data_IF_070907943344
#
_entry.id   IF_070907943344
#
_cell.length_a   1.000
_cell.length_b   1.000
_cell.length_c   1.000
_cell.angle_alpha   90.00
_cell.angle_beta   90.00
_cell.angle_gamma   90.00
#
_symmetry.space_group_name_H-M   'P 1'
#
loop_
_entity.id
_entity.type
_entity.pdbx_description
1 polymer ?
#
# COMPACT_ATOMS: atom_id res chain seq x y z
N UNK A 1 -21.44 12.86 -3.83
CA UNK A 1 -21.50 11.12 -3.56
C UNK A 1 -19.96 11.02 -3.13
N UNK A 2 -19.15 11.06 -1.64
CA UNK A 2 -18.04 10.53 -1.63
C UNK A 2 -17.70 9.02 -1.65
N UNK A 3 -16.82 8.66 -2.47
CA UNK A 3 -16.15 7.38 -2.65
C UNK A 3 -14.74 7.73 -1.52
N UNK A 4 -15.10 6.44 -1.07
CA UNK A 4 -14.09 6.18 -0.12
C UNK A 4 -12.76 5.85 -0.56
N UNK A 5 -11.41 5.92 -0.44
CA UNK A 5 -10.36 5.34 -0.75
C UNK A 5 -10.24 3.82 -0.47
N UNK A 6 -9.97 3.18 -1.76
CA UNK A 6 -10.09 1.58 -1.37
C UNK A 6 -8.38 1.55 -1.56
N UNK A 7 -7.93 0.38 0.45
CA UNK A 7 -6.84 -0.07 0.51
C UNK A 7 -7.08 -1.42 0.38
N UNK A 8 -5.80 -1.62 0.48
CA UNK A 8 -5.14 -3.72 0.34
C UNK A 8 -3.97 -3.07 1.22
N UNK A 9 -3.94 -3.57 2.52
CA UNK A 9 -2.82 -4.07 3.35
C UNK A 9 -2.14 -5.11 2.93
N UNK A 10 -0.66 -4.86 2.96
CA UNK A 10 -0.11 -6.03 2.72
C UNK A 10 1.56 -6.23 3.43
N UNK A 11 1.24 -6.83 4.23
CA UNK A 11 2.16 -7.26 5.21
C UNK A 11 2.59 -8.02 6.17
N UNK A 12 3.35 -9.02 6.28
CA UNK A 12 3.63 -10.42 7.24
C UNK A 12 2.90 -10.44 8.49
N UNK A 13 3.31 -9.20 9.49
CA UNK A 13 3.08 -9.43 10.88
C UNK A 13 1.27 -8.99 10.73
N UNK A 14 0.68 -9.46 11.58
CA UNK A 14 -0.81 -9.41 11.78
C UNK A 14 -0.89 -8.49 13.05
N UNK A 15 -0.35 -8.26 13.56
CA UNK A 15 -0.76 -7.14 14.13
C UNK A 15 -0.39 -5.59 13.56
N UNK A 16 0.84 -5.82 12.47
CA UNK A 16 0.57 -4.30 12.04
C UNK A 16 -0.43 -4.27 11.01
N UNK A 17 -0.90 -5.72 10.40
CA UNK A 17 -2.21 -5.59 9.29
C UNK A 17 -3.17 -5.11 10.03
N UNK A 18 -3.30 -5.50 11.52
CA UNK A 18 -4.95 -5.12 12.17
C UNK A 18 -4.47 -3.72 13.00
N UNK A 19 -3.41 -2.96 13.17
CA UNK A 19 -3.33 -1.69 13.60
C UNK A 19 -3.58 -1.06 12.16
N UNK A 20 -3.07 -1.12 11.45
CA UNK A 20 -3.46 -0.43 9.86
C UNK A 20 -4.72 -0.37 9.90
N UNK A 21 -5.20 -1.12 9.94
CA UNK A 21 -6.77 -1.51 9.32
C UNK A 21 -7.58 -0.83 10.13
N UNK A 22 -7.27 -0.83 11.41
CA UNK A 22 -8.37 -0.02 12.91
C UNK A 22 -7.79 1.75 12.21
N UNK A 23 -6.51 2.12 11.90
CA UNK A 23 -5.79 3.04 11.68
C UNK A 23 -6.99 3.84 10.63
N UNK A 24 -7.47 3.19 9.72
CA UNK A 24 -8.21 3.44 8.48
C UNK A 24 -9.33 3.29 8.51
N UNK A 25 -9.60 2.56 8.70
CA UNK A 25 -11.20 2.49 9.17
C UNK A 25 -11.93 3.45 10.02
N UNK A 26 -11.16 4.36 10.54
CA UNK A 26 -11.95 5.68 11.10
C UNK A 26 -11.27 6.62 10.35
N UNK A 27 -11.01 6.41 9.53
CA UNK A 27 -11.21 7.60 8.99
C UNK A 27 -12.54 7.78 7.25
N UNK A 28 -12.93 8.86 7.47
CA UNK A 28 -14.31 9.35 6.69
C UNK A 28 -14.08 8.25 5.48
N UNK A 29 -12.78 8.50 4.37
CA UNK A 29 -12.66 9.21 3.29
C UNK A 29 -11.47 7.50 3.00
N UNK A 30 -11.47 6.32 3.90
CA UNK A 30 -10.70 5.40 3.55
C UNK A 30 -11.08 4.10 3.90
N UNK A 31 -11.06 3.25 3.22
CA UNK A 31 -12.03 2.18 3.37
C UNK A 31 -10.63 0.51 3.25
N UNK A 32 -10.27 -0.16 4.20
CA UNK A 32 -9.46 -1.19 4.13
C UNK A 32 -10.47 -2.02 3.47
N UNK A 33 -10.23 -3.06 1.92
CA UNK A 33 -10.72 -3.59 1.06
C UNK A 33 -10.42 -5.17 1.13
N UNK A 34 -8.94 -5.30 2.12
CA UNK A 34 -8.56 -6.68 2.11
C UNK A 34 -7.10 -6.46 3.37
N UNK A 35 -7.06 -7.52 2.91
CA UNK A 35 -5.45 -7.57 4.20
C UNK A 35 -4.54 -9.10 3.39
N UNK A 36 -3.57 -8.85 3.37
CA UNK A 36 -2.62 -10.02 2.56
C UNK A 36 -1.09 -10.18 3.62
N UNK A 37 -1.19 -11.85 4.41
CA UNK A 37 0.10 -11.72 4.58
C UNK A 37 1.55 -12.13 4.01
N UNK A 38 0.98 -11.67 2.26
CA UNK A 38 2.29 -12.57 1.66
C UNK A 38 2.20 -11.86 0.87
N UNK A 39 3.50 -12.18 -0.61
CA UNK A 39 3.10 -11.01 -1.86
C UNK A 39 2.55 -12.34 -3.03
N UNK A 40 2.62 -13.35 -2.76
CA UNK A 40 1.53 -14.37 -3.88
C UNK A 40 0.27 -13.39 -3.18
N UNK A 41 -0.72 -13.61 -1.83
CA UNK A 41 -1.55 -13.24 -1.60
C UNK A 41 -1.95 -12.15 -2.15
N UNK A 42 -1.21 -10.73 -2.07
CA UNK A 42 -1.34 -9.70 -2.77
C UNK A 42 -1.84 -9.63 -3.76
N UNK A 43 -1.35 -10.02 -4.60
CA UNK A 43 -1.50 -10.16 -6.13
C UNK A 43 -2.65 -11.31 -6.79
N UNK A 44 -3.30 -11.54 -5.74
CA UNK A 44 -4.65 -12.51 -6.17
C UNK A 44 -5.84 -11.78 -5.29
N UNK A 45 -5.48 -10.49 -4.72
CA UNK A 45 -6.28 -9.76 -3.84
C UNK A 45 -6.46 -8.71 -4.95
N UNK A 46 -5.32 -7.91 -5.48
CA UNK A 46 -5.45 -6.83 -6.17
C UNK A 46 -5.71 -7.28 -7.24
N UNK A 47 -6.41 -8.52 -8.03
CA UNK A 47 -7.06 -9.06 -9.12
C UNK A 47 -8.03 -9.13 -8.69
N UNK A 48 -8.47 -9.55 -7.81
CA UNK A 48 -10.25 -9.70 -6.92
C UNK A 48 -10.10 -8.27 -6.35
N UNK A 49 -10.07 -7.41 -5.72
CA UNK A 49 -10.44 -6.38 -5.40
C UNK A 49 -10.66 -4.86 -6.18
N UNK A 50 -9.28 -5.42 -6.92
CA UNK A 50 -8.93 -3.88 -7.76
C UNK A 50 -8.68 -2.76 -7.07
N UNK A 51 -8.22 -2.25 -5.80
CA UNK A 51 -7.98 -1.49 -5.00
C UNK A 51 -7.31 -0.48 -5.37
N UNK A 52 -7.76 0.88 -5.14
CA UNK A 52 -7.66 1.93 -5.61
C UNK A 52 -5.59 2.58 -4.74
N UNK A 53 -5.14 1.65 -4.08
CA UNK A 53 -3.65 1.60 -3.34
C UNK A 53 -3.55 0.40 -2.63
N UNK A 54 -2.53 0.38 -2.47
CA UNK A 54 -1.67 -1.05 -1.36
C UNK A 54 -0.86 -0.80 -1.00
N UNK A 55 -1.24 -0.33 0.22
CA UNK A 55 -0.03 -0.14 1.37
C UNK A 55 0.87 -1.57 1.64
N UNK A 56 2.32 -1.24 1.27
CA UNK A 56 2.83 -3.10 0.84
C UNK A 56 4.13 -2.90 1.47
N UNK A 57 4.09 -3.76 2.11
CA UNK A 57 5.65 -3.90 2.82
C UNK A 57 6.76 -3.94 2.05
N UNK A 58 8.00 -3.72 2.45
CA UNK A 58 9.05 -3.37 1.08
C UNK A 58 9.75 -5.36 1.29
N UNK A 59 9.47 -5.56 2.72
CA UNK A 59 9.91 -7.50 3.35
C UNK A 59 9.45 -7.83 3.73
N UNK A 60 9.03 -9.37 2.63
CA UNK A 60 8.34 -10.27 3.43
C UNK A 60 8.91 -11.59 2.75
N UNK A 61 8.50 -13.03 3.44
CA UNK A 61 8.81 -13.87 3.35
C UNK A 61 9.52 -14.42 1.71
N UNK A 62 7.96 -14.42 1.02
CA UNK A 62 7.84 -14.99 -0.05
C UNK A 62 8.08 -14.28 -1.26
N UNK A 63 8.22 -12.64 -1.15
CA UNK A 63 8.74 -12.25 -2.14
C UNK A 63 9.08 -10.94 -1.22
N UNK A 64 10.00 -10.30 -2.25
CA UNK A 64 10.63 -8.51 -1.63
C UNK A 64 9.00 -7.64 -2.10
N UNK A 65 9.12 -6.48 -1.16
CA UNK A 65 7.77 -5.64 -1.72
C UNK A 65 7.88 -4.74 -3.01
N UNK A 66 9.58 -4.77 -3.68
CA UNK A 66 9.66 -4.31 -4.74
C UNK A 66 9.18 -4.94 -5.87
N UNK A 67 9.73 -6.65 -5.80
CA UNK A 67 9.17 -7.95 -6.93
C UNK A 67 7.58 -7.50 -6.64
N UNK A 68 6.79 -7.39 -5.88
CA UNK A 68 4.93 -7.13 -5.56
C UNK A 68 5.12 -5.85 -6.39
N UNK A 69 5.71 -4.78 -6.29
CA UNK A 69 5.45 -3.41 -7.15
C UNK A 69 5.48 -3.67 -8.43
N UNK A 70 6.52 -4.58 -8.34
CA UNK A 70 6.53 -4.61 -10.65
C UNK A 70 5.71 -5.16 -10.85
N UNK A 71 5.55 -6.52 -10.29
CA UNK A 71 4.13 -7.47 -10.93
C UNK A 71 2.53 -6.80 -10.81
N UNK A 72 2.24 -5.80 -9.80
CA UNK A 72 1.45 -4.57 -10.03
C UNK A 72 1.04 -3.81 -10.93
N UNK A 73 2.40 -2.99 -10.88
CA UNK A 73 2.72 -1.88 -11.95
C UNK A 73 2.58 -2.52 -13.28
N UNK A 74 2.96 -3.76 -13.36
CA UNK A 74 2.84 -4.22 -14.62
C UNK A 74 1.49 -4.54 -15.03
N UNK A 75 0.91 -4.89 -14.32
CA UNK A 75 -0.58 -5.49 -14.54
C UNK A 75 -1.72 -4.56 -14.77
N UNK A 76 -1.87 -3.92 -13.43
CA UNK A 76 -2.45 -2.60 -13.06
C UNK A 76 -2.07 -1.68 -12.84
N UNK A 77 -1.35 -0.41 -13.98
CA UNK A 77 -1.14 0.48 -13.62
C UNK A 77 -1.40 1.76 -13.11
N UNK A 78 -2.76 1.49 -12.87
CA UNK A 78 -3.22 2.52 -11.96
C UNK A 78 -3.43 2.53 -10.75
N UNK A 79 -3.21 1.56 -10.13
CA UNK A 79 -3.20 0.73 -8.82
C UNK A 79 -2.26 1.47 -8.46
N UNK A 80 -2.14 2.30 -7.46
CA UNK A 80 -0.95 3.03 -6.55
C UNK A 80 -0.81 2.17 -5.31
N UNK A 81 1.01 2.67 -5.52
CA UNK A 81 1.44 1.48 -4.55
C UNK A 81 2.17 2.48 -3.41
N UNK A 82 2.28 2.64 -2.09
CA UNK A 82 2.62 2.93 -1.37
C UNK A 82 3.66 1.72 -0.42
N UNK A 83 5.26 1.57 -0.94
CA UNK A 83 6.29 0.81 0.06
C UNK A 83 6.26 1.55 1.39
N UNK A 84 6.23 0.47 2.46
CA UNK A 84 6.84 0.48 3.84
C UNK A 84 7.72 -0.13 4.17
N UNK A 85 8.71 0.42 4.82
CA UNK A 85 10.02 -0.32 5.28
C UNK A 85 10.68 0.50 6.83
N UNK A 86 11.01 -0.47 7.23
CA UNK A 86 11.83 -0.12 8.62
C UNK A 86 12.80 0.83 8.94
N UNK A 87 13.40 0.29 7.10
CA UNK A 87 14.94 1.13 6.92
C UNK A 87 14.44 1.57 5.54
N UNK A 88 16.03 3.27 5.76
CA UNK A 88 15.33 4.00 4.43
C UNK A 88 16.28 3.62 3.42
N UNK A 89 16.64 2.38 3.09
CA UNK A 89 17.96 2.03 2.13
C UNK A 89 17.38 1.49 0.78
N UNK A 90 15.92 1.22 0.60
CA UNK A 90 15.13 0.67 -0.50
C UNK A 90 14.56 1.73 -1.31
N UNK A 91 14.74 3.46 -0.97
CA UNK A 91 14.12 4.86 -1.64
C UNK A 91 14.31 4.13 -3.20
N UNK A 92 15.46 4.24 -3.26
CA UNK A 92 15.71 4.45 -5.09
C UNK A 92 15.30 2.77 -5.52
N UNK A 93 15.12 2.09 -4.91
CA UNK A 93 15.00 1.01 -5.76
C UNK A 93 13.56 0.71 -6.09
N UNK A 94 12.73 1.30 -5.32
CA UNK A 94 11.26 1.49 -4.87
C UNK A 94 10.20 2.97 -6.01
N UNK A 95 11.21 3.12 -6.43
CA UNK A 95 11.36 4.48 -7.28
C UNK A 95 11.63 3.73 -8.58
N UNK A 96 12.63 2.54 -8.98
CA UNK A 96 12.80 2.04 -10.39
C UNK A 96 11.93 0.99 -10.26
N UNK A 97 11.04 0.67 -9.12
CA UNK A 97 9.88 -0.32 -9.44
C UNK A 97 8.64 -0.06 -9.57
N UNK A 98 8.48 0.96 -9.27
CA UNK A 98 7.58 2.35 -9.97
C UNK A 98 6.29 2.79 -8.72
N UNK A 99 6.66 2.75 -7.39
CA UNK A 99 6.34 2.57 -6.77
C UNK A 99 5.90 4.45 -6.36
N UNK A 100 4.69 4.52 -6.20
CA UNK A 100 3.97 6.17 -5.78
C UNK A 100 4.74 6.86 -5.14
N UNK A 101 4.86 5.82 -3.62
CA UNK A 101 5.65 7.03 -2.83
C UNK A 101 6.33 5.80 -1.75
N UNK A 102 6.93 6.12 -0.75
CA UNK A 102 7.59 5.13 -0.39
C UNK A 102 7.82 5.76 1.38
N UNK A 103 7.85 5.13 2.40
CA UNK A 103 7.60 6.12 3.61
C UNK A 103 8.33 5.08 4.68
N UNK A 104 8.92 5.36 5.28
CA UNK A 104 9.14 4.26 6.99
C UNK A 104 8.35 4.13 7.86
N UNK A 105 8.59 2.89 8.23
CA UNK A 105 6.81 2.45 9.20
C UNK A 105 7.30 3.20 10.64
N UNK A 106 7.95 3.54 10.92
CA UNK A 106 8.65 4.43 12.35
C UNK A 106 8.10 5.82 12.50
N UNK A 107 7.30 6.52 11.38
CA UNK A 107 6.84 7.78 11.26
C UNK A 107 5.18 7.86 11.55
N UNK A 108 4.53 9.41 12.41
CA UNK A 108 3.41 9.22 12.79
C UNK A 108 2.56 8.93 12.11
N UNK A 109 1.11 7.77 12.49
CA UNK A 109 0.41 7.72 11.45
C UNK A 109 -0.19 9.03 10.64
N UNK A 110 -0.18 10.15 10.68
CA UNK A 110 -0.64 11.21 10.10
C UNK A 110 0.38 11.50 8.78
N UNK A 111 1.44 10.79 8.86
CA UNK A 111 2.45 10.56 7.61
C UNK A 111 1.95 10.22 6.34
N UNK A 112 1.51 8.66 7.06
CA UNK A 112 1.15 7.96 6.27
C UNK A 112 -0.33 8.71 5.65
N UNK A 113 -0.92 8.47 6.57
CA UNK A 113 -2.75 9.24 5.97
C UNK A 113 -2.45 10.32 4.86
N UNK A 114 -1.59 11.58 5.21
CA UNK A 114 -1.55 12.42 4.02
C UNK A 114 -0.93 11.83 2.86
N UNK A 115 0.28 10.52 2.97
CA UNK A 115 0.57 10.20 2.11
C UNK A 115 -0.61 9.73 1.07
N UNK A 116 -1.45 8.80 1.53
CA UNK A 116 -2.65 8.36 0.83
C UNK A 116 -3.38 8.97 0.49
N UNK A 117 -3.68 10.11 0.80
CA UNK A 117 -5.11 11.15 0.56
C UNK A 117 -4.50 12.03 -0.91
N UNK A 118 -2.88 12.20 -0.28
CA UNK A 118 -2.06 13.28 -1.86
C UNK A 118 -1.81 12.35 -2.94
N UNK A 119 -1.49 10.99 -2.83
CA UNK A 119 -1.26 10.25 -4.37
C UNK A 119 -3.03 9.58 -5.16
N UNK A 120 -3.67 9.89 -4.58
CA UNK A 120 -4.78 9.25 -4.88
C UNK A 120 -5.95 10.44 -5.09
N UNK A 121 -5.57 11.58 -4.75
CA UNK A 121 -6.43 13.09 -5.38
C UNK A 121 -5.88 13.43 -6.63
N UNK A 122 -5.00 13.28 -6.91
CA UNK A 122 -4.11 13.89 -8.15
C UNK A 122 -4.72 13.62 -9.32
N UNK A 123 -6.26 13.35 -9.38
CA UNK A 123 -7.57 13.28 -10.69
C UNK A 123 -8.16 14.31 -10.36
N UNK A 124 -8.36 14.96 -9.04
CA UNK A 124 -9.33 15.79 -8.70
C UNK A 124 -8.81 17.03 -9.42
N UNK A 125 -9.26 17.35 -10.59
CA UNK A 125 -8.82 18.43 -11.02
C UNK A 125 -10.08 19.32 -11.33
#
# INVERSE_FOLDING_TARGET
MNKKIRILIVDDSLSFRMGMRALLEIQPDMQAVGMAPSGHKAIELVEEFQPDLVLLDAQMPDMTGIEVTQKIKNRWPNVKVILMTMYGDYRWKSIEAGADAFVTKGLPPEHMLGLIRGITQVEKV
#
